data_IF_706805432683
#
_entry.id   IF_706805432683
#
_cell.length_a   1.000
_cell.length_b   1.000
_cell.length_c   1.000
_cell.angle_alpha   90.00
_cell.angle_beta   90.00
_cell.angle_gamma   90.00
#
_symmetry.space_group_name_H-M   'P 1'
#
loop_
_entity.id
_entity.type
_entity.pdbx_description
1 polymer ?
#
# COMPACT_ATOMS: atom_id res chain seq x y z
N UNK A 1 -4.32 -8.03 -23.15
CA UNK A 1 -4.89 -8.72 -22.31
C UNK A 1 -6.35 -7.36 -21.96
N UNK A 2 -7.65 -8.67 -22.15
CA UNK A 2 -8.97 -7.53 -21.84
C UNK A 2 -8.53 -5.97 -20.27
N UNK A 3 -8.14 -6.99 -19.16
CA UNK A 3 -8.17 -6.38 -17.70
C UNK A 3 -7.55 -4.96 -18.20
N UNK A 4 -6.48 -4.95 -19.28
CA UNK A 4 -5.59 -3.54 -19.05
C UNK A 4 -6.74 -2.84 -19.86
N UNK A 5 -7.01 -2.90 -20.59
CA UNK A 5 -7.68 -2.19 -21.78
C UNK A 5 -9.17 -1.74 -20.37
N UNK A 6 -9.63 -2.38 -19.99
CA UNK A 6 -10.73 -2.09 -19.00
C UNK A 6 -10.62 -0.90 -18.08
N UNK A 7 -8.87 -0.96 -17.55
CA UNK A 7 -8.03 0.04 -16.86
C UNK A 7 -8.26 0.77 -17.62
N UNK A 8 -7.52 1.07 -18.87
CA UNK A 8 -7.42 2.14 -19.24
C UNK A 8 -8.80 3.36 -19.45
N UNK A 9 -9.55 2.41 -19.67
CA UNK A 9 -10.99 3.21 -20.42
C UNK A 9 -11.84 3.86 -19.60
N UNK A 10 -11.35 3.62 -18.27
CA UNK A 10 -11.36 4.78 -16.65
C UNK A 10 -11.39 5.94 -17.35
N UNK A 11 -12.56 7.02 -17.18
CA UNK A 11 -12.17 8.55 -17.82
C UNK A 11 -11.37 9.08 -16.77
N UNK A 12 -10.35 9.18 -16.89
CA UNK A 12 -9.41 9.82 -16.07
C UNK A 12 -9.19 10.75 -16.23
N UNK A 13 -10.08 11.90 -16.15
CA UNK A 13 -10.37 13.17 -16.95
C UNK A 13 -8.69 14.35 -16.20
N UNK A 14 -7.98 13.58 -15.50
CA UNK A 14 -6.93 14.53 -15.10
C UNK A 14 -5.98 14.83 -16.12
N UNK A 15 -5.52 16.24 -16.01
CA UNK A 15 -4.74 16.63 -17.05
C UNK A 15 -3.30 16.05 -17.05
N UNK A 16 -2.64 15.74 -17.80
CA UNK A 16 -0.82 15.44 -17.36
C UNK A 16 -0.45 16.05 -16.17
N UNK A 17 -0.58 16.95 -15.94
CA UNK A 17 0.00 17.78 -14.89
C UNK A 17 -0.70 16.67 -13.76
N UNK A 18 -2.28 17.12 -13.69
CA UNK A 18 -2.73 16.61 -12.45
C UNK A 18 -2.28 15.52 -12.04
N UNK A 19 -1.79 14.26 -13.38
CA UNK A 19 -1.39 12.82 -13.21
C UNK A 19 0.04 12.75 -13.06
N UNK A 20 0.92 13.89 -13.17
CA UNK A 20 2.01 13.62 -12.46
C UNK A 20 2.14 14.11 -10.96
N UNK A 21 1.51 15.52 -10.64
CA UNK A 21 1.37 15.19 -9.07
C UNK A 21 0.55 14.74 -8.51
N UNK A 22 0.00 13.94 -8.80
CA UNK A 22 -0.59 12.47 -7.91
C UNK A 22 0.18 11.53 -7.82
N UNK A 23 0.96 10.94 -8.98
CA UNK A 23 2.03 10.30 -8.89
C UNK A 23 2.85 11.02 -7.91
N UNK A 24 3.37 11.65 -7.79
CA UNK A 24 4.33 12.73 -6.99
C UNK A 24 3.60 12.54 -5.34
N UNK A 25 2.61 12.73 -5.52
CA UNK A 25 2.20 13.20 -3.95
C UNK A 25 1.83 11.13 -3.61
N UNK A 26 1.65 10.10 -4.15
CA UNK A 26 1.86 9.19 -3.87
C UNK A 26 3.21 8.61 -3.37
N UNK A 27 4.49 8.98 -4.30
CA UNK A 27 5.59 8.79 -3.77
C UNK A 27 6.28 8.90 -2.24
N UNK A 28 5.53 10.61 -2.29
CA UNK A 28 6.07 10.85 -1.35
C UNK A 28 5.02 10.69 0.21
N UNK A 29 3.66 9.39 -0.14
CA UNK A 29 3.48 9.11 0.52
C UNK A 29 3.76 8.21 1.13
N UNK A 30 4.34 7.44 0.20
CA UNK A 30 5.27 5.68 0.50
C UNK A 30 6.97 6.13 1.34
N UNK A 31 7.38 7.61 0.53
CA UNK A 31 8.26 7.62 1.43
C UNK A 31 8.85 8.20 3.04
N UNK A 32 7.58 8.90 3.35
CA UNK A 32 7.22 9.35 4.43
C UNK A 32 6.65 8.22 5.34
N UNK A 33 5.65 7.37 4.73
CA UNK A 33 5.47 5.60 5.33
C UNK A 33 6.53 4.87 6.18
N UNK A 34 7.65 4.74 4.94
CA UNK A 34 8.87 4.15 5.30
C UNK A 34 9.64 4.69 5.98
N UNK A 35 9.66 6.04 5.73
CA UNK A 35 10.78 6.60 7.61
C UNK A 35 9.92 6.60 8.93
N UNK A 36 8.44 7.14 8.66
CA UNK A 36 7.42 6.24 9.86
C UNK A 36 7.67 4.99 10.31
N UNK A 37 8.01 4.24 9.59
CA UNK A 37 8.04 2.07 10.17
C UNK A 37 9.37 2.32 10.39
N UNK A 38 10.38 3.18 9.69
CA UNK A 38 12.20 3.16 10.41
C UNK A 38 11.93 3.90 11.71
N UNK A 39 11.47 4.77 11.70
CA UNK A 39 11.76 5.22 13.13
C UNK A 39 10.77 4.44 14.07
N UNK A 40 10.29 4.06 13.93
CA UNK A 40 9.58 2.59 14.66
C UNK A 40 10.26 1.56 14.87
N UNK A 41 11.67 1.41 14.43
CA UNK A 41 12.07 0.00 14.65
C UNK A 41 12.11 -0.72 13.51
N UNK A 42 11.00 -0.82 12.77
CA UNK A 42 10.44 -1.75 11.40
C UNK A 42 12.22 -1.66 10.14
N UNK A 43 12.38 -2.76 10.12
CA UNK A 43 13.39 -3.32 8.94
C UNK A 43 12.45 -3.51 7.58
N UNK A 44 12.66 -2.61 6.78
CA UNK A 44 12.43 -2.10 5.30
C UNK A 44 13.27 -3.18 4.71
N UNK A 45 12.25 -3.70 4.07
CA UNK A 45 13.14 -5.19 3.09
C UNK A 45 12.85 -4.67 1.73
N UNK A 46 11.20 -4.50 1.03
CA UNK A 46 11.00 -4.30 -0.26
C UNK A 46 10.55 -2.94 -0.27
N UNK A 47 10.60 -2.20 -1.23
CA UNK A 47 9.93 -1.03 -1.84
C UNK A 47 9.26 -1.47 -3.44
N UNK A 48 7.84 -1.46 -2.89
CA UNK A 48 7.49 -1.43 -4.53
C UNK A 48 7.77 -3.27 -5.39
N UNK A 49 7.20 -3.48 -4.50
CA UNK A 49 7.29 -4.92 -4.89
C UNK A 49 6.46 -5.82 -5.98
N UNK A 50 6.60 -5.86 -6.90
CA UNK A 50 5.69 -6.18 -8.03
C UNK A 50 5.59 -8.05 -8.86
N UNK A 51 4.49 -8.23 -9.18
CA UNK A 51 4.83 -9.58 -9.86
C UNK A 51 3.13 -8.99 -11.25
N UNK A 52 3.62 -8.94 -12.06
CA UNK A 52 2.85 -8.85 -12.88
C UNK A 52 2.61 -7.32 -12.61
N UNK A 53 0.87 -7.52 -12.75
CA UNK A 53 0.05 -6.01 -12.42
C UNK A 53 0.05 -5.95 -10.85
N UNK A 54 0.68 -6.29 -10.14
CA UNK A 54 -0.05 -6.63 -8.92
C UNK A 54 1.49 -5.99 -7.93
N UNK A 55 0.97 -4.82 -7.07
CA UNK A 55 2.26 -4.26 -6.45
C UNK A 55 1.86 -3.75 -4.43
N UNK A 56 3.04 -4.34 -3.69
CA UNK A 56 3.21 -4.40 -2.52
C UNK A 56 3.64 -2.97 -2.70
N UNK A 57 3.39 -2.09 -1.93
CA UNK A 57 3.90 -1.01 -1.85
C UNK A 57 5.22 -1.01 -0.96
N UNK A 58 5.33 -1.39 0.27
CA UNK A 58 6.14 -1.91 1.43
C UNK A 58 6.15 -3.17 1.67
N UNK A 59 6.98 -3.78 1.81
CA UNK A 59 7.51 -5.08 2.92
C UNK A 59 7.98 -4.50 4.19
N UNK A 60 8.09 -5.05 5.42
CA UNK A 60 8.90 -4.92 6.34
C UNK A 60 9.07 -5.87 7.67
N UNK A 61 9.88 -6.05 8.49
CA UNK A 61 9.50 -6.79 9.12
C UNK A 61 9.53 -5.48 10.78
N UNK A 62 8.53 -6.50 11.35
CA UNK A 62 8.00 -5.47 12.98
C UNK A 62 8.69 -6.54 13.93
N UNK A 63 9.24 -6.59 14.30
CA UNK A 63 10.51 -7.58 15.43
C UNK A 63 10.01 -9.29 14.45
N UNK A 64 8.94 -9.82 14.83
CA UNK A 64 8.92 -11.59 14.53
C UNK A 64 8.20 -11.47 13.15
N UNK A 65 7.45 -10.25 12.91
CA UNK A 65 6.36 -10.33 12.02
C UNK A 65 6.95 -9.66 10.56
N UNK A 66 5.98 -10.39 9.28
CA UNK A 66 6.32 -9.70 8.29
C UNK A 66 5.13 -8.94 7.82
N UNK A 67 5.52 -7.66 7.70
CA UNK A 67 4.48 -6.53 7.52
C UNK A 67 4.21 -6.11 5.54
N UNK A 68 3.06 -6.57 5.32
CA UNK A 68 2.83 -6.05 3.63
C UNK A 68 2.19 -5.15 4.07
N UNK A 69 2.45 -4.09 3.52
CA UNK A 69 2.28 -2.78 3.45
C UNK A 69 1.20 -1.57 2.23
N UNK A 70 -0.16 -1.47 2.31
CA UNK A 70 -0.65 -0.87 1.60
C UNK A 70 -0.46 0.62 1.90
N UNK A 71 -0.08 1.58 1.07
CA UNK A 71 0.01 2.95 1.79
C UNK A 71 -1.22 3.71 0.33
N UNK A 72 -1.65 4.33 1.67
CA UNK A 72 -2.86 5.12 0.47
C UNK A 72 -2.48 7.08 0.98
N UNK A 73 -2.25 7.42 -0.34
CA UNK A 73 -2.15 9.12 0.01
C UNK A 73 -3.57 9.92 0.01
N UNK A 74 -3.93 10.51 0.79
CA UNK A 74 -5.32 11.23 0.73
C UNK A 74 -4.90 12.65 0.71
N UNK A 75 -5.75 13.87 -0.13
CA UNK A 75 -6.11 15.38 0.55
C UNK A 75 -6.92 14.77 2.11
N UNK A 76 -6.87 16.20 2.78
CA UNK A 76 -7.21 16.68 3.70
C UNK A 76 -8.52 16.08 3.62
N UNK A 77 -9.35 16.60 2.49
CA UNK A 77 -10.73 16.84 2.20
C UNK A 77 -11.27 15.72 1.74
N UNK A 78 -10.70 14.27 0.99
CA UNK A 78 -11.17 13.40 0.66
C UNK A 78 -10.89 12.41 1.15
N UNK A 79 -10.90 12.26 2.95
CA UNK A 79 -10.93 11.10 4.12
C UNK A 79 -11.93 10.54 3.67
N UNK A 80 -12.01 9.34 3.12
CA UNK A 80 -12.64 8.30 3.46
C UNK A 80 -12.16 7.23 4.17
N UNK A 81 -12.66 6.22 4.36
CA UNK A 81 -12.52 5.16 5.53
C UNK A 81 -11.30 4.59 4.79
N UNK A 82 -10.07 4.79 5.84
CA UNK A 82 -8.91 4.11 4.72
C UNK A 82 -8.81 2.75 4.07
N UNK A 83 -9.77 1.61 5.45
CA UNK A 83 -10.27 0.25 5.13
C UNK A 83 -11.00 -0.09 3.75
N UNK A 84 -11.56 1.11 3.73
CA UNK A 84 -12.59 0.53 2.44
C UNK A 84 -12.22 1.16 0.89
N UNK A 85 -10.94 1.77 1.20
CA UNK A 85 -9.85 2.24 -0.13
C UNK A 85 -9.49 0.90 -0.49
N UNK A 86 -9.25 -0.63 -0.28
CA UNK A 86 -8.80 -1.74 -0.39
C UNK A 86 -9.83 -2.55 -0.67
N UNK A 87 -10.72 -2.91 -1.91
CA UNK A 87 -11.39 -3.61 -2.46
C UNK A 87 -10.88 -5.03 -1.98
N UNK A 88 -12.09 -6.39 -1.78
CA UNK A 88 -11.72 -7.72 -1.85
C UNK A 88 -10.66 -8.43 -2.63
N UNK A 89 -11.00 -8.20 -4.21
CA UNK A 89 -9.92 -8.29 -5.11
C UNK A 89 -8.94 -8.31 -5.04
N UNK A 90 -8.90 -6.75 -4.59
CA UNK A 90 -7.36 -6.47 -4.34
C UNK A 90 -6.66 -6.92 -3.17
N UNK A 91 -7.19 -7.33 -2.03
CA UNK A 91 -7.09 -7.69 -0.82
C UNK A 91 -6.62 -9.06 -1.35
N UNK A 92 -7.44 -9.77 -2.14
CA UNK A 92 -7.35 -11.40 -2.11
C UNK A 92 -5.47 -11.17 -3.13
N UNK A 93 -5.93 -10.66 -3.94
CA UNK A 93 -4.40 -10.35 -4.66
C UNK A 93 -3.01 -9.93 -4.15
N UNK A 94 -3.14 -9.27 -2.87
CA UNK A 94 -2.26 -8.73 -1.91
C UNK A 94 -1.65 -9.74 -1.39
N UNK A 95 -2.81 -10.93 -0.97
CA UNK A 95 -2.45 -12.34 0.16
C UNK A 95 -1.88 -13.22 -0.67
N UNK A 96 -2.36 -13.41 -2.20
CA UNK A 96 -1.68 -14.11 -3.04
C UNK A 96 -0.02 -13.94 -3.37
N UNK A 97 0.09 -12.43 -3.33
CA UNK A 97 1.36 -11.67 -3.76
C UNK A 97 2.56 -11.71 -2.38
N UNK A 98 1.73 -11.90 -1.50
CA UNK A 98 2.59 -11.63 0.04
C UNK A 98 3.05 -13.28 -0.02
N UNK A 99 2.26 -14.43 -0.22
CA UNK A 99 2.33 -15.70 -0.16
C UNK A 99 3.66 -16.32 -0.89
N UNK A 100 3.94 -15.62 -2.51
CA UNK A 100 4.53 -15.80 -2.96
C UNK A 100 5.92 -14.87 -2.77
N UNK A 101 6.04 -14.45 -2.09
CA UNK A 101 7.37 -13.93 -1.97
C UNK A 101 7.90 -14.38 -0.60
N UNK A 102 7.20 -15.18 0.10
CA UNK A 102 7.12 -15.43 1.44
C UNK A 102 7.69 -16.94 1.37
N UNK A 103 7.11 -17.42 0.24
CA UNK A 103 7.91 -18.92 -0.25
C UNK A 103 9.44 -18.17 -1.20
N UNK A 104 8.93 -17.43 -2.15
CA UNK A 104 10.66 -17.33 -2.90
C UNK A 104 11.89 -17.05 -2.16
N UNK A 105 11.36 -16.35 -1.16
CA UNK A 105 12.26 -15.64 0.19
C UNK A 105 12.77 -16.34 1.23
N UNK A 106 12.04 -17.19 1.23
CA UNK A 106 11.78 -18.41 1.71
C UNK A 106 11.58 -18.05 3.70
N UNK A 107 10.93 -17.23 3.69
CA UNK A 107 10.34 -16.71 4.96
C UNK A 107 9.97 -17.50 6.00
N UNK A 108 10.29 -17.10 6.85
CA UNK A 108 9.45 -17.75 8.09
C UNK A 108 8.83 -17.04 9.41
N UNK A 109 8.54 -15.79 9.37
CA UNK A 109 7.65 -14.62 10.08
C UNK A 109 6.34 -15.18 9.66
N UNK A 110 5.38 -14.83 10.95
CA UNK A 110 4.29 -14.80 10.30
C UNK A 110 3.94 -13.60 9.76
N UNK A 111 2.85 -13.37 8.81
CA UNK A 111 2.65 -12.41 8.14
C UNK A 111 1.44 -11.46 8.75
N UNK A 112 1.76 -9.88 8.45
CA UNK A 112 0.63 -9.28 8.63
C UNK A 112 0.26 -8.24 7.84
N UNK A 113 -0.97 -8.05 7.74
CA UNK A 113 -1.44 -6.78 6.35
C UNK A 113 -1.77 -5.44 7.41
N UNK A 114 -0.92 -4.56 6.42
CA UNK A 114 -1.77 -3.24 7.40
C UNK A 114 -1.55 -2.28 6.28
N UNK A 115 -2.74 -1.33 6.55
CA UNK A 115 -2.96 -0.11 5.51
C UNK A 115 -2.37 0.91 6.17
N UNK A 116 -1.55 2.17 5.51
CA UNK A 116 -0.80 3.25 6.38
C UNK A 116 -1.64 4.12 4.79
N UNK A 117 -2.41 5.30 5.87
CA UNK A 117 -2.97 6.30 4.91
C UNK A 117 -2.20 7.41 5.82
N UNK A 118 -1.27 8.52 4.51
CA UNK A 118 -1.05 9.73 4.53
C UNK A 118 -1.87 10.72 4.13
N UNK A 119 -1.99 11.80 5.15
CA UNK A 119 -3.32 12.53 5.04
C UNK A 119 -2.27 13.71 5.07
N UNK A 120 -2.66 14.55 3.92
CA UNK A 120 -2.20 16.14 3.59
C UNK A 120 -3.09 16.89 4.40
N UNK A 121 -2.15 17.62 5.31
CA UNK A 121 -3.35 18.67 5.75
C UNK A 121 -1.79 20.24 5.41
N UNK A 122 -2.77 21.20 6.21
CA UNK A 122 -1.61 22.95 6.26
C UNK A 122 -0.90 22.38 7.43
N UNK A 123 0.40 22.72 6.80
CA UNK A 123 1.43 22.60 7.32
C UNK A 123 2.18 21.47 7.23
N UNK A 124 1.76 19.91 6.70
CA UNK A 124 2.18 19.01 6.79
C UNK A 124 1.52 17.84 6.16
N UNK A 125 1.42 16.49 7.05
CA UNK A 125 0.75 15.47 6.74
C UNK A 125 0.62 14.66 7.93
N UNK A 126 -0.48 13.54 8.01
CA UNK A 126 -0.66 12.81 9.18
C UNK A 126 -0.64 11.25 8.95
N UNK A 127 0.04 10.91 9.66
CA UNK A 127 -0.05 9.63 9.44
C UNK A 127 -1.09 8.22 10.38
N UNK A 128 -1.97 7.56 9.47
CA UNK A 128 -2.96 6.51 10.23
C UNK A 128 -2.39 5.54 9.98
N UNK A 129 -2.34 4.50 10.85
CA UNK A 129 -1.72 3.33 10.32
C UNK A 129 -2.67 2.13 10.70
N UNK A 130 -3.54 1.82 10.33
CA UNK A 130 -4.42 0.02 10.66
C UNK A 130 -3.36 -0.77 10.97
N UNK A 131 -3.22 -1.26 11.83
CA UNK A 131 -2.22 -2.68 12.20
C UNK A 131 -3.58 -3.87 11.48
N UNK A 132 -2.64 -4.64 11.04
CA UNK A 132 -4.11 -6.34 11.41
C UNK A 132 -5.20 -5.75 10.69
N UNK A 133 -4.86 -5.00 9.44
CA UNK A 133 -6.60 -4.28 8.97
C UNK A 133 -7.13 -5.73 8.29
N UNK A 134 -6.76 -6.61 7.57
CA UNK A 134 -7.13 -7.57 6.97
C UNK A 134 -6.34 -9.26 6.89
N UNK A 135 -6.60 -10.05 6.92
CA UNK A 135 -5.90 -11.54 6.65
C UNK A 135 -6.85 -12.17 6.16
N UNK A 136 -6.45 -13.67 5.77
CA UNK A 136 -7.00 -14.67 5.23
C UNK A 136 -8.34 -15.12 5.52
N UNK A 137 -8.78 -14.68 6.79
CA UNK A 137 -10.11 -15.43 7.27
C UNK A 137 -10.87 -13.93 7.07
N UNK A 138 -10.40 -12.78 6.22
CA UNK A 138 -11.59 -11.77 6.21
C UNK A 138 -12.04 -12.21 5.33
N UNK A 139 -12.31 -13.49 4.25
CA UNK A 139 -12.78 -13.50 2.94
C UNK A 139 -13.86 -14.91 3.24
#
# INVERSE_FOLDING_TARGET
MALLKFHVQRNDNRTLEERREALEFGKMGEQMTARYLTDKGYIILEHNYRRGHLEIDLIALDGDELVIVEVKSRAYDNILQPEAAVDHKKRQALIRLANEYVKSHNRKENVRFDIITVVSKEGGAEIKHLKNAYNVMSF
#
